data_IF_316873731429
#
_entry.id   IF_316873731429
#
_cell.length_a   1.000
_cell.length_b   1.000
_cell.length_c   1.000
_cell.angle_alpha   90.00
_cell.angle_beta   90.00
_cell.angle_gamma   90.00
#
_symmetry.space_group_name_H-M   'P 1'
#
loop_
_entity.id
_entity.type
_entity.pdbx_description
1 polymer ?
#
# COMPACT_ATOMS: atom_id res chain seq x y z
N UNK A 1 43.56 -48.20 2.23
CA UNK A 1 43.94 -46.98 1.01
C UNK A 1 42.98 -45.95 0.60
N UNK A 2 42.87 -44.51 1.01
CA UNK A 2 42.07 -43.53 1.07
C UNK A 2 41.50 -43.21 -0.40
N UNK A 3 40.48 -42.82 -0.35
CA UNK A 3 40.18 -41.77 -1.35
C UNK A 3 38.54 -42.16 -1.37
N UNK A 4 38.56 -40.94 -0.45
CA UNK A 4 37.76 -39.46 -0.34
C UNK A 4 37.54 -38.90 -1.62
N UNK A 5 36.44 -38.82 -2.35
CA UNK A 5 36.52 -37.92 -3.16
C UNK A 5 34.79 -37.09 -3.09
N UNK A 6 35.26 -36.16 -2.47
CA UNK A 6 34.14 -35.10 -2.34
C UNK A 6 33.02 -34.69 -3.58
N UNK A 7 32.14 -35.36 -3.25
CA UNK A 7 30.65 -34.44 -4.31
C UNK A 7 29.86 -34.10 -3.68
N UNK A 8 29.94 -32.96 -2.61
CA UNK A 8 28.80 -32.28 -1.76
C UNK A 8 28.88 -31.10 -2.00
N UNK A 9 29.00 -30.09 -2.85
CA UNK A 9 29.63 -28.88 -2.29
C UNK A 9 28.74 -28.20 -3.53
N UNK A 10 28.22 -28.08 -5.02
CA UNK A 10 28.23 -27.39 -6.10
C UNK A 10 26.25 -27.13 -6.45
N UNK A 11 25.03 -27.47 -5.23
CA UNK A 11 23.68 -27.14 -5.95
C UNK A 11 22.95 -26.36 -5.26
N UNK A 12 23.89 -25.27 -4.04
CA UNK A 12 23.18 -25.00 -3.23
C UNK A 12 23.68 -23.53 -3.45
N UNK A 13 23.74 -22.65 -4.76
CA UNK A 13 23.62 -21.22 -5.25
C UNK A 13 22.66 -20.59 -5.98
N UNK A 14 21.49 -21.21 -5.90
CA UNK A 14 20.69 -21.00 -7.01
C UNK A 14 19.49 -20.13 -6.32
N UNK A 15 19.50 -20.21 -5.27
CA UNK A 15 18.10 -19.52 -4.48
C UNK A 15 18.59 -18.07 -4.24
N UNK A 16 19.13 -17.06 -5.32
CA UNK A 16 19.56 -15.88 -4.75
C UNK A 16 18.07 -14.90 -5.36
N UNK A 17 17.19 -14.96 -4.09
CA UNK A 17 16.02 -14.81 -3.52
C UNK A 17 16.16 -12.87 -4.51
N UNK A 18 15.24 -12.65 -5.72
CA UNK A 18 15.31 -11.09 -5.86
C UNK A 18 14.55 -10.57 -5.31
N UNK A 19 15.49 -9.67 -4.55
CA UNK A 19 15.23 -8.62 -3.99
C UNK A 19 14.11 -7.36 -4.59
N UNK A 20 13.07 -7.64 -4.43
CA UNK A 20 12.42 -6.52 -5.49
C UNK A 20 12.62 -5.07 -4.36
N UNK A 21 13.43 -4.45 -5.04
CA UNK A 21 14.03 -2.73 -4.98
C UNK A 21 12.91 -2.34 -4.77
N UNK A 22 12.12 -1.41 -3.53
CA UNK A 22 11.16 0.20 -4.09
C UNK A 22 12.50 1.18 -5.09
N UNK A 23 11.90 1.23 -5.79
CA UNK A 23 12.68 2.52 -6.64
C UNK A 23 11.74 3.97 -6.48
N UNK A 24 12.37 5.08 -6.52
CA UNK A 24 11.82 6.78 -6.19
C UNK A 24 10.78 6.57 -7.01
N UNK A 25 10.55 6.07 -9.00
CA UNK A 25 9.74 6.15 -9.38
C UNK A 25 8.16 5.37 -9.27
N UNK A 26 8.29 4.64 -8.09
CA UNK A 26 7.21 3.61 -7.65
C UNK A 26 6.29 4.98 -6.49
N UNK A 27 6.64 5.94 -6.43
CA UNK A 27 6.42 7.52 -5.58
C UNK A 27 5.98 8.43 -5.87
N UNK A 28 5.95 8.31 -7.73
CA UNK A 28 5.88 9.42 -8.71
C UNK A 28 4.31 9.75 -8.29
N UNK A 29 3.22 9.11 -8.06
CA UNK A 29 1.35 9.56 -8.28
C UNK A 29 1.48 10.18 -6.40
N UNK A 30 2.37 9.88 -5.67
CA UNK A 30 2.39 10.35 -4.36
C UNK A 30 3.60 12.38 -4.26
N UNK A 31 3.71 12.38 -5.79
CA UNK A 31 4.66 13.85 -5.42
C UNK A 31 3.55 15.01 -5.02
N UNK A 32 4.00 15.84 -3.89
CA UNK A 32 3.54 17.19 -3.09
C UNK A 32 2.15 16.30 -2.48
N UNK A 33 2.48 15.09 -2.40
CA UNK A 33 1.30 15.07 -1.21
C UNK A 33 1.88 14.98 0.27
N UNK A 34 1.41 14.84 1.22
CA UNK A 34 1.58 15.21 2.73
C UNK A 34 1.33 14.08 3.40
N UNK A 35 1.57 12.97 4.28
CA UNK A 35 1.04 12.43 5.28
C UNK A 35 0.28 13.12 6.12
N UNK A 36 -1.16 13.01 6.01
CA UNK A 36 -1.93 13.91 6.71
C UNK A 36 -2.56 12.87 8.08
N UNK A 37 -2.23 11.77 8.15
CA UNK A 37 -2.59 10.44 9.20
C UNK A 37 -2.20 9.23 8.99
N UNK A 38 -1.84 8.74 9.81
CA UNK A 38 -1.53 7.26 9.93
C UNK A 38 -2.15 6.43 10.96
N UNK A 39 -3.77 5.38 10.89
CA UNK A 39 -4.18 4.77 10.98
C UNK A 39 -4.81 3.48 10.48
N UNK A 40 -6.03 3.24 11.16
CA UNK A 40 -6.36 1.42 10.23
C UNK A 40 -7.31 1.82 10.12
N UNK A 41 -7.81 0.73 8.98
CA UNK A 41 -9.47 0.26 8.80
C UNK A 41 -10.26 0.09 9.96
N UNK A 42 -11.24 0.02 10.31
CA UNK A 42 -12.15 -0.54 11.13
C UNK A 42 -12.73 -1.54 10.79
N UNK A 43 -12.21 -2.59 10.68
CA UNK A 43 -12.58 -3.92 10.71
C UNK A 43 -12.19 -4.49 9.44
N UNK A 44 -13.09 -5.14 8.49
CA UNK A 44 -12.40 -6.02 7.00
C UNK A 44 -12.19 -5.29 6.04
N UNK A 45 -11.53 -4.75 5.22
CA UNK A 45 -10.99 -3.96 4.12
C UNK A 45 -11.10 -5.15 2.80
N UNK A 46 -12.51 -4.90 2.21
CA UNK A 46 -12.78 -5.90 0.67
C UNK A 46 -12.39 -5.22 -0.24
N UNK A 47 -11.51 -4.31 -0.22
CA UNK A 47 -10.87 -2.99 -1.05
C UNK A 47 -11.87 -1.98 -1.60
N UNK A 48 -11.93 -1.32 -2.59
CA UNK A 48 -12.35 -0.20 -3.35
C UNK A 48 -13.27 -0.98 -4.25
N UNK A 49 -14.63 0.03 -3.88
CA UNK A 49 -15.85 0.28 -5.24
C UNK A 49 -16.12 1.73 -5.02
N UNK A 50 -16.55 1.84 -6.22
CA UNK A 50 -16.87 3.10 -6.47
C UNK A 50 -17.94 3.60 -5.16
N UNK A 51 -17.46 4.99 -5.61
CA UNK A 51 -18.41 5.31 -3.80
C UNK A 51 -18.21 4.50 -2.37
N UNK A 52 -17.85 3.44 -2.18
CA UNK A 52 -17.73 2.26 -1.27
C UNK A 52 -16.94 3.57 0.00
N UNK A 53 -17.58 3.62 1.19
CA UNK A 53 -16.84 4.42 2.30
C UNK A 53 -16.62 3.28 3.35
N UNK A 54 -14.94 3.30 3.48
CA UNK A 54 -14.31 3.22 4.58
C UNK A 54 -14.35 3.89 5.71
N UNK A 55 -14.41 3.08 7.02
CA UNK A 55 -14.54 3.90 8.20
C UNK A 55 -13.21 3.74 8.86
N UNK A 56 -12.55 4.21 9.56
CA UNK A 56 -11.37 4.21 10.04
C UNK A 56 -11.29 4.77 11.46
N UNK A 57 -10.65 3.61 12.49
CA UNK A 57 -10.69 3.65 13.99
C UNK A 57 -10.81 4.78 14.23
N UNK A 58 -10.49 5.76 13.94
CA UNK A 58 -10.31 7.41 14.30
C UNK A 58 -11.32 7.98 14.24
N UNK A 59 -12.60 7.47 13.51
CA UNK A 59 -13.87 8.12 13.36
C UNK A 59 -14.15 8.95 11.61
N UNK A 60 -13.13 8.48 10.90
CA UNK A 60 -12.54 9.59 9.67
C UNK A 60 -13.28 8.45 8.89
N UNK A 61 -13.54 8.66 8.07
CA UNK A 61 -14.26 7.99 6.52
C UNK A 61 -13.86 8.37 5.07
N UNK A 62 -13.23 7.45 4.57
CA UNK A 62 -13.14 7.64 3.02
C UNK A 62 -13.76 7.49 2.34
N UNK A 63 -14.11 7.60 1.29
CA UNK A 63 -15.04 7.17 0.01
C UNK A 63 -14.18 6.57 -0.97
N UNK A 64 -14.25 5.77 -1.86
CA UNK A 64 -13.15 5.55 -2.86
C UNK A 64 -13.43 6.39 -4.07
N UNK A 65 -13.02 6.39 -5.08
CA UNK A 65 -13.15 7.20 -6.27
C UNK A 65 -13.23 6.07 -7.16
N UNK A 66 -12.45 4.83 -7.22
CA UNK A 66 -11.82 3.75 -8.07
C UNK A 66 -12.28 2.29 -7.96
N UNK A 67 -12.76 1.07 -8.66
CA UNK A 67 -12.87 -0.04 -8.19
C UNK A 67 -11.25 -0.35 -8.15
N UNK A 68 -11.00 -1.53 -7.08
CA UNK A 68 -10.06 -2.45 -7.23
C UNK A 68 -10.20 -3.42 -5.67
N UNK A 69 -9.87 -4.47 -5.82
CA UNK A 69 -10.68 -5.67 -5.53
C UNK A 69 -8.80 -6.06 -4.33
N UNK A 70 -8.79 -6.28 -3.16
CA UNK A 70 -7.99 -7.05 -2.31
C UNK A 70 -8.71 -7.00 -0.96
N UNK A 71 -7.92 -7.93 -0.19
CA UNK A 71 -8.75 -8.77 1.67
C UNK A 71 -7.62 -8.33 2.04
N UNK A 72 -7.96 -7.76 3.34
CA UNK A 72 -7.32 -7.61 4.68
C UNK A 72 -8.41 -7.35 5.51
N UNK A 73 -7.43 -7.73 7.00
CA UNK A 73 -8.58 -7.60 8.06
C UNK A 73 -7.64 -6.46 8.94
N UNK A 74 -8.35 -4.97 9.14
CA UNK A 74 -7.98 -3.99 10.03
C UNK A 74 -6.54 -3.84 9.45
N UNK A 75 -6.26 -3.75 8.06
CA UNK A 75 -5.11 -3.01 7.98
C UNK A 75 -4.46 -1.99 8.07
N UNK A 76 -3.45 -1.23 8.16
CA UNK A 76 -2.79 0.00 8.14
C UNK A 76 -3.13 1.11 7.31
N UNK A 77 -3.68 2.01 7.18
CA UNK A 77 -3.76 3.16 6.63
C UNK A 77 -2.95 4.27 6.25
N UNK A 78 -2.05 4.81 5.54
CA UNK A 78 -1.31 5.97 5.55
C UNK A 78 -2.32 6.86 4.58
N UNK A 79 -3.05 7.50 5.27
CA UNK A 79 -3.76 9.03 4.56
C UNK A 79 -3.11 10.01 4.05
N UNK A 80 -2.85 10.78 2.42
CA UNK A 80 -2.41 11.62 2.16
C UNK A 80 -3.06 12.56 1.63
N UNK A 81 -2.55 13.75 1.53
CA UNK A 81 -3.67 15.06 1.17
C UNK A 81 -2.36 15.96 0.63
N UNK A 82 -3.32 16.64 -0.15
CA UNK A 82 -2.58 17.65 -1.27
C UNK A 82 -3.32 18.57 -1.13
N UNK A 83 -3.29 19.70 -1.05
CA UNK A 83 -4.01 21.10 -1.21
C UNK A 83 -4.74 21.45 -2.55
N UNK A 84 -5.61 21.48 -3.06
CA UNK A 84 -5.50 21.70 -4.28
C UNK A 84 -6.60 23.14 -4.66
N UNK A 85 -6.50 24.21 -3.56
CA UNK A 85 -7.15 25.10 -3.58
C UNK A 85 -8.91 25.52 -2.82
N UNK A 86 -9.45 24.80 -3.63
CA UNK A 86 -11.24 24.42 -3.61
C UNK A 86 -11.03 23.39 -2.58
N UNK A 87 -10.45 22.54 -1.96
CA UNK A 87 -10.23 21.24 -1.21
C UNK A 87 -8.86 20.68 -0.59
N UNK A 88 -9.43 19.34 -0.88
CA UNK A 88 -8.12 18.53 -0.42
C UNK A 88 -8.11 17.31 -1.86
N UNK A 89 -7.18 17.09 -2.07
CA UNK A 89 -6.75 15.45 -3.14
C UNK A 89 -6.44 14.31 -1.89
N UNK A 90 -7.26 13.53 -1.78
CA UNK A 90 -6.66 12.84 -0.95
C UNK A 90 -6.76 10.97 -1.48
N UNK A 91 -5.30 10.77 -1.51
CA UNK A 91 -4.86 9.45 -1.62
C UNK A 91 -4.72 8.51 -0.13
N UNK A 92 -4.97 7.23 -0.46
CA UNK A 92 -4.80 5.90 0.79
C UNK A 92 -4.07 5.08 0.51
N UNK A 93 -2.57 4.86 1.21
CA UNK A 93 -1.49 3.79 0.95
C UNK A 93 -2.60 2.73 1.96
N UNK A 94 -2.91 1.54 1.87
CA UNK A 94 -3.45 0.35 2.26
C UNK A 94 -2.60 -0.91 1.66
N UNK A 95 -2.23 -1.72 2.82
CA UNK A 95 -1.25 -3.28 1.87
C UNK A 95 -0.21 -1.84 1.26
N UNK A 96 0.07 -2.89 -0.31
CA UNK A 96 1.08 -2.38 -1.11
C UNK A 96 0.21 -1.61 -2.62
N UNK A 97 -0.73 -1.18 -2.21
CA UNK A 97 -1.34 -0.28 -3.21
C UNK A 97 -1.98 1.16 -2.82
N UNK A 98 -1.91 2.03 -3.56
CA UNK A 98 -2.47 3.29 -3.64
C UNK A 98 -3.31 3.80 -4.08
N UNK A 99 -4.66 4.14 -3.22
CA UNK A 99 -5.99 3.98 -3.43
C UNK A 99 -5.87 5.86 -3.98
N UNK A 100 -7.29 5.94 -4.39
CA UNK A 100 -7.65 7.21 -4.95
C UNK A 100 -9.39 7.69 -4.21
N UNK A 101 -9.00 8.51 -3.34
CA UNK A 101 -10.39 8.46 -2.35
C UNK A 101 -10.60 10.04 -3.50
N UNK A 102 -12.36 10.43 -2.93
CA UNK A 102 -12.99 11.11 -3.08
C UNK A 102 -12.72 12.14 -2.48
N UNK A 103 -12.30 13.83 -2.93
CA UNK A 103 -11.69 15.14 -2.90
C UNK A 103 -12.55 15.10 -1.50
N UNK A 104 -12.29 16.14 -0.41
CA UNK A 104 -12.71 16.70 0.27
C UNK A 104 -13.09 18.20 0.00
N UNK A 105 -14.03 18.48 0.22
CA UNK A 105 -14.09 20.22 -0.28
C UNK A 105 -13.83 20.83 1.18
N UNK A 106 -13.25 22.10 1.04
CA UNK A 106 -13.19 23.37 1.89
C UNK A 106 -15.00 24.19 1.71
#
# INVERSE_FOLDING_TARGET
MRRVLIVAAASLWLLSGHAIALDASDFSDLEGYTVAKITKVDGDFEGCEYDKKITLINGWTLTCSTYHYSYSYSPQVAILSRDIGSGYSIKAVIGDYVYEMQPIRK
#
